data_IF_061053389550
#
_entry.id   IF_061053389550
#
_cell.length_a   1.000
_cell.length_b   1.000
_cell.length_c   1.000
_cell.angle_alpha   90.00
_cell.angle_beta   90.00
_cell.angle_gamma   90.00
#
_symmetry.space_group_name_H-M   'P 1'
#
loop_
_entity.id
_entity.type
_entity.pdbx_description
1 polymer ?
#
# COMPACT_ATOMS: atom_id res chain seq x y z
N UNK A 1 4.02 12.69 -5.58
CA UNK A 1 4.33 12.00 -4.27
C UNK A 1 3.22 11.06 -4.31
N UNK A 2 3.49 9.62 -4.19
CA UNK A 2 3.04 8.47 -4.47
C UNK A 2 1.40 7.83 -3.53
N UNK A 3 0.42 7.42 -4.49
CA UNK A 3 -0.73 6.84 -3.82
C UNK A 3 -1.57 5.89 -4.07
N UNK A 4 -2.27 5.10 -3.47
CA UNK A 4 -2.65 4.27 -3.68
C UNK A 4 -4.10 3.92 -3.04
N UNK A 5 -4.78 3.44 -3.85
CA UNK A 5 -6.51 3.07 -4.47
C UNK A 5 -7.07 1.79 -3.75
N UNK A 6 -7.85 1.64 -2.81
CA UNK A 6 -8.57 0.76 -2.30
C UNK A 6 -9.51 0.52 -2.11
N UNK A 7 -10.56 -0.50 -2.30
CA UNK A 7 -12.31 -0.20 -2.05
C UNK A 7 -12.53 -1.11 -0.46
N UNK A 8 -13.01 -0.43 0.34
CA UNK A 8 -13.79 -1.33 1.70
C UNK A 8 -14.93 -0.84 1.86
N UNK A 9 -15.95 -1.37 2.01
CA UNK A 9 -17.49 -0.98 2.57
C UNK A 9 -17.68 -0.33 1.33
N UNK A 10 -17.59 -0.57 -0.30
CA UNK A 10 -18.39 0.26 -1.30
C UNK A 10 -17.75 1.10 -1.50
N UNK A 11 -16.51 1.94 -0.58
CA UNK A 11 -16.01 3.30 -0.90
C UNK A 11 -14.75 2.86 -1.39
N UNK A 12 -14.31 3.82 -1.71
CA UNK A 12 -13.19 4.12 -2.72
C UNK A 12 -12.15 5.00 -1.80
N UNK A 13 -11.12 4.44 -1.17
CA UNK A 13 -10.15 5.19 -0.14
C UNK A 13 -8.81 5.10 -0.83
N UNK A 14 -8.49 6.40 -0.75
CA UNK A 14 -7.06 6.93 -1.19
C UNK A 14 -6.03 6.83 -0.19
N UNK A 15 -4.92 6.39 -0.14
CA UNK A 15 -4.04 6.71 1.17
C UNK A 15 -2.70 7.28 0.13
N UNK A 16 -1.94 8.54 0.43
CA UNK A 16 -1.42 9.39 -0.13
C UNK A 16 -0.21 8.92 0.63
N UNK A 17 1.15 9.33 -0.05
CA UNK A 17 2.52 9.30 0.50
C UNK A 17 2.83 9.01 2.27
N UNK A 18 2.17 9.61 2.79
CA UNK A 18 2.59 9.90 3.83
C UNK A 18 1.95 8.97 5.17
N UNK A 19 1.13 8.40 4.24
CA UNK A 19 0.00 7.06 4.54
C UNK A 19 -1.32 8.18 5.39
N UNK A 20 -1.53 8.93 5.08
CA UNK A 20 -3.01 9.84 5.34
C UNK A 20 -4.05 8.78 4.27
N UNK A 21 -5.13 8.79 4.66
CA UNK A 21 -6.47 8.69 4.18
C UNK A 21 -6.90 10.03 3.16
N UNK A 22 -6.51 10.17 2.40
CA UNK A 22 -7.16 11.67 1.51
C UNK A 22 -9.15 11.89 1.64
N UNK A 23 -9.41 10.24 1.83
CA UNK A 23 -11.04 10.14 1.71
C UNK A 23 -11.93 10.05 3.58
N UNK A 24 -12.88 10.47 4.00
CA UNK A 24 -13.71 10.33 5.03
C UNK A 24 -13.98 8.95 4.84
N UNK A 25 -13.20 8.20 6.11
CA UNK A 25 -13.86 6.51 5.83
C UNK A 25 -13.47 6.29 7.27
N UNK A 26 -14.03 5.18 7.96
CA UNK A 26 -14.07 4.59 8.93
C UNK A 26 -12.70 3.38 9.41
N UNK A 27 -11.93 3.16 8.22
CA UNK A 27 -10.75 2.18 8.60
C UNK A 27 -9.62 3.19 7.95
N UNK A 28 -9.81 4.68 8.26
CA UNK A 28 -8.98 5.55 8.19
C UNK A 28 -7.36 5.39 7.35
N UNK A 29 -6.68 5.36 7.71
CA UNK A 29 -5.40 5.25 7.27
C UNK A 29 -4.86 3.74 7.18
N UNK A 30 -5.36 2.69 7.17
CA UNK A 30 -5.58 1.47 7.24
C UNK A 30 -5.10 0.91 5.89
N UNK A 31 -4.17 -0.38 5.80
CA UNK A 31 -4.18 -0.89 4.65
C UNK A 31 -5.00 -2.53 4.86
N UNK A 32 -5.23 -3.28 4.06
CA UNK A 32 -5.13 -4.75 4.35
C UNK A 32 -3.81 -5.34 4.07
N UNK A 33 -3.50 -5.89 4.87
CA UNK A 33 -1.97 -6.57 4.66
C UNK A 33 -2.33 -8.01 5.39
N UNK A 34 -1.41 -8.92 4.38
CA UNK A 34 -1.22 -10.19 4.47
C UNK A 34 0.21 -10.45 4.66
N UNK A 35 0.15 -11.30 6.41
CA UNK A 35 1.79 -10.95 7.03
C UNK A 35 2.25 -12.12 6.69
N UNK A 36 3.46 -12.81 7.12
CA UNK A 36 4.38 -14.09 6.89
C UNK A 36 4.02 -14.89 7.27
N UNK A 37 3.25 -14.51 7.89
CA UNK A 37 2.19 -16.00 8.98
C UNK A 37 0.82 -16.37 8.31
N UNK A 38 0.74 -16.11 7.05
CA UNK A 38 -0.22 -15.66 6.49
C UNK A 38 -1.89 -14.80 6.83
N UNK A 39 -1.00 -14.57 8.52
CA UNK A 39 -2.73 -13.86 8.40
C UNK A 39 -3.43 -12.51 7.73
N UNK A 40 -4.34 -12.25 7.99
CA UNK A 40 -4.59 -10.50 7.06
C UNK A 40 -5.24 -10.09 8.41
N UNK A 41 -4.74 -8.35 8.11
CA UNK A 41 -5.24 -7.81 9.35
C UNK A 41 -5.06 -6.46 8.41
N UNK A 42 -5.78 -5.27 9.33
CA UNK A 42 -5.72 -4.05 8.88
C UNK A 42 -4.50 -3.42 9.45
N UNK A 43 -3.52 -2.72 9.26
CA UNK A 43 -2.55 -2.11 9.53
C UNK A 43 -2.25 -0.68 8.85
N UNK A 44 -1.87 0.22 9.88
CA UNK A 44 -1.61 1.66 9.49
C UNK A 44 -0.50 1.67 8.27
N UNK A 45 -1.11 2.39 7.24
CA UNK A 45 0.45 2.90 6.12
C UNK A 45 0.93 3.92 6.49
N UNK A 46 2.36 3.63 7.24
CA UNK A 46 3.46 4.59 6.63
C UNK A 46 3.46 5.28 5.69
N UNK A 47 3.35 5.06 4.45
CA UNK A 47 3.45 5.65 3.04
C UNK A 47 4.55 4.68 2.69
N UNK A 48 5.27 5.32 1.46
CA UNK A 48 5.95 4.13 0.79
C UNK A 48 7.45 4.70 0.80
N UNK A 49 8.72 3.58 0.45
CA UNK A 49 9.91 3.84 0.68
C UNK A 49 10.34 2.94 -0.18
N UNK A 50 11.63 3.27 -0.81
CA UNK A 50 12.37 2.50 -1.98
C UNK A 50 12.67 1.60 -1.66
N UNK A 51 12.55 0.23 -2.43
CA UNK A 51 13.57 -1.12 -2.22
C UNK A 51 14.64 -1.24 -1.78
N UNK A 52 15.43 -0.02 -2.14
CA UNK A 52 17.18 0.20 -2.03
C UNK A 52 17.18 0.96 -0.59
N UNK A 53 16.33 0.94 0.19
CA UNK A 53 16.22 1.50 1.58
C UNK A 53 15.98 0.41 2.41
N UNK A 54 15.15 -0.62 2.13
CA UNK A 54 15.14 -1.55 2.83
C UNK A 54 16.08 -2.42 3.19
N UNK A 55 16.58 -2.28 4.60
CA UNK A 55 17.45 -3.33 5.24
C UNK A 55 17.06 -4.83 4.89
N UNK A 56 18.56 -5.61 4.75
CA UNK A 56 18.16 -6.97 4.94
C UNK A 56 17.54 -7.58 6.49
N UNK A 57 16.66 -8.33 6.63
CA UNK A 57 15.65 -8.50 7.71
C UNK A 57 14.63 -8.16 8.07
N UNK A 58 14.21 -6.99 7.66
CA UNK A 58 13.08 -6.60 7.74
C UNK A 58 11.50 -7.24 7.62
N UNK A 59 10.74 -7.54 8.15
CA UNK A 59 9.47 -8.22 7.94
C UNK A 59 9.17 -7.60 6.92
N UNK A 60 8.51 -8.34 5.78
CA UNK A 60 8.21 -8.52 4.65
C UNK A 60 6.74 -9.04 4.86
N UNK A 61 6.02 -8.04 3.86
CA UNK A 61 4.50 -8.03 3.99
C UNK A 61 3.94 -8.02 2.46
N UNK A 62 2.39 -8.54 2.37
CA UNK A 62 1.93 -8.18 1.26
C UNK A 62 0.91 -7.06 1.30
N UNK A 63 0.93 -6.21 1.01
CA UNK A 63 -0.85 -5.10 0.93
C UNK A 63 -1.43 -5.62 -0.22
N UNK A 64 -2.56 -5.82 0.26
CA UNK A 64 -3.98 -7.12 -0.77
C UNK A 64 -4.76 -5.70 -1.19
N UNK A 65 -5.42 -6.36 -2.28
CA UNK A 65 -7.25 -5.78 -2.43
C UNK A 65 -6.88 -3.98 -2.78
N UNK A 66 -5.59 -3.53 -3.23
CA UNK A 66 -5.46 -2.46 -4.15
C UNK A 66 -5.95 -2.44 -5.24
N UNK A 67 -6.63 -1.64 -5.72
CA UNK A 67 -7.63 -1.46 -6.74
C UNK A 67 -6.66 -0.50 -8.03
N UNK A 68 -5.94 0.24 -7.48
CA UNK A 68 -5.15 1.10 -8.57
C UNK A 68 -3.77 1.50 -7.39
N UNK A 69 -2.91 2.20 -8.16
CA UNK A 69 -1.52 2.62 -7.98
C UNK A 69 -1.48 4.46 -8.61
N UNK A 70 -1.09 5.31 -7.97
CA UNK A 70 -0.78 6.67 -8.95
C UNK A 70 0.85 6.90 -8.58
N UNK A 71 1.81 7.89 -9.41
CA UNK A 71 3.02 8.05 -8.51
C UNK A 71 2.40 10.19 -8.44
N UNK A 72 1.82 10.62 -8.03
CA UNK A 72 1.52 11.45 -7.45
C UNK A 72 0.20 11.44 -6.43
N UNK A 73 -0.22 12.77 -5.69
CA UNK A 73 -1.20 12.51 -4.49
C UNK A 73 -2.30 12.50 -4.95
N UNK A 74 -2.98 13.12 -6.01
CA UNK A 74 -4.38 13.14 -6.70
C UNK A 74 -4.79 12.79 -7.66
N UNK A 75 -3.79 11.89 -8.50
CA UNK A 75 -3.99 11.13 -9.66
C UNK A 75 -4.24 11.63 -10.96
N UNK A 76 -3.52 12.99 -10.66
CA UNK A 76 -3.83 13.89 -11.81
C UNK A 76 -2.58 13.27 -13.22
N UNK A 77 -1.42 12.45 -13.24
CA UNK A 77 -0.50 11.95 -13.70
C UNK A 77 -1.49 10.45 -14.28
N UNK A 78 -2.35 9.88 -13.63
CA UNK A 78 -3.32 8.69 -14.61
C UNK A 78 -3.18 7.92 -12.90
N UNK A 79 -4.31 7.24 -12.47
CA UNK A 79 -4.34 6.02 -12.11
C UNK A 79 -3.93 4.35 -12.79
N UNK A 80 -3.43 3.69 -12.14
CA UNK A 80 -2.75 2.71 -12.33
C UNK A 80 -3.22 1.56 -12.31
N UNK A 81 -4.10 0.73 -12.75
CA UNK A 81 -4.95 -0.28 -12.34
C UNK A 81 -3.53 -1.50 -11.66
N UNK A 82 -4.28 -2.13 -10.30
CA UNK A 82 -3.27 -3.54 -9.56
C UNK A 82 -4.36 -4.74 -10.42
N UNK A 83 -3.93 -5.41 -11.18
CA UNK A 83 -4.58 -6.50 -11.13
C UNK A 83 -5.44 -7.47 -9.97
N UNK A 84 -6.22 -7.80 -10.02
CA UNK A 84 -6.82 -8.70 -8.99
C UNK A 84 -6.60 -9.84 -8.63
N UNK A 85 -6.30 -10.52 -7.62
CA UNK A 85 -4.82 -10.98 -7.08
C UNK A 85 -3.66 -11.18 -7.09
N UNK A 86 -3.12 -9.47 -7.02
CA UNK A 86 -1.47 -9.09 -6.94
C UNK A 86 -1.63 -8.31 -5.64
N UNK A 87 -0.61 -8.56 -4.98
CA UNK A 87 -0.78 -7.42 -3.69
C UNK A 87 0.87 -6.58 -3.92
N UNK A 88 0.67 -5.61 -3.05
CA UNK A 88 1.90 -4.63 -2.66
C UNK A 88 2.98 -5.45 -2.38
N UNK A 89 4.46 -5.65 -2.59
CA UNK A 89 4.96 -5.98 -1.49
C UNK A 89 5.62 -4.63 -1.01
N UNK A 90 5.16 -4.81 0.52
CA UNK A 90 5.59 -3.73 1.61
C UNK A 90 6.27 -4.39 3.07
N UNK A 91 7.01 -3.55 3.69
CA UNK A 91 7.33 -3.93 4.67
C UNK A 91 7.39 -3.57 6.39
N UNK A 92 6.68 -4.26 7.34
CA UNK A 92 6.40 -3.97 8.90
C UNK A 92 7.54 -3.09 9.31
N UNK A 93 7.60 -1.58 9.94
CA UNK A 93 8.44 -1.06 11.00
C UNK A 93 7.48 -0.55 11.66
N UNK A 94 7.71 -1.38 13.19
CA UNK A 94 6.74 -1.21 14.11
C UNK A 94 5.54 -1.37 13.85
N UNK A 95 4.50 -0.69 14.51
CA UNK A 95 2.92 -0.97 14.34
C UNK A 95 2.53 -0.46 12.66
N UNK A 96 3.14 0.03 11.75
CA UNK A 96 3.26 0.40 10.09
C UNK A 96 3.85 -0.48 9.07
N UNK A 97 2.98 -0.65 8.23
CA UNK A 97 2.82 -0.78 6.63
C UNK A 97 3.79 0.19 5.84
N UNK A 98 4.80 -0.30 5.48
CA UNK A 98 5.70 0.82 3.91
C UNK A 98 5.62 0.14 2.24
N UNK A 99 4.73 1.05 1.82
CA UNK A 99 4.91 -0.26 0.62
C UNK A 99 6.10 0.43 -0.01
N UNK A 100 6.69 -0.63 -0.86
CA UNK A 100 7.70 -1.05 -1.40
C UNK A 100 7.98 -0.09 -2.83
N UNK A 101 9.00 0.54 -3.26
CA UNK A 101 8.88 1.23 -4.60
C UNK A 101 10.15 0.63 -5.12
N UNK A 102 10.15 0.32 -6.46
CA UNK A 102 11.14 0.24 -7.07
C UNK A 102 11.14 1.51 -8.50
N UNK A 103 12.35 1.78 -8.54
CA UNK A 103 12.48 3.52 -9.45
C UNK A 103 10.92 4.12 -9.40
N UNK A 104 10.37 4.02 -8.30
CA UNK A 104 9.40 4.98 -8.24
C UNK A 104 7.85 4.30 -8.76
N UNK A 105 7.81 2.92 -8.93
CA UNK A 105 6.68 2.18 -9.16
C UNK A 105 6.58 0.89 -8.30
N UNK A 106 5.64 0.35 -7.54
CA UNK A 106 5.48 -0.44 -6.61
C UNK A 106 5.96 -1.61 -6.61
N UNK A 107 6.03 -2.48 -6.21
CA UNK A 107 6.68 -4.09 -6.63
C UNK A 107 5.31 -5.34 -6.30
N UNK A 108 5.15 -5.01 -7.24
CA UNK A 108 3.99 -6.51 -7.15
C UNK A 108 4.09 -7.75 -6.86
N UNK A 109 3.28 -8.56 -6.49
CA UNK A 109 3.74 -10.08 -6.31
C UNK A 109 2.35 -10.66 -6.15
N UNK A 110 2.19 -11.75 -6.60
CA UNK A 110 0.74 -12.45 -6.53
C UNK A 110 0.66 -13.05 -4.64
N UNK A 111 -0.42 -12.62 -4.25
CA UNK A 111 -1.34 -12.77 -3.43
C UNK A 111 -1.76 -13.96 -2.96
#
# INVERSE_FOLDING_TARGET
MPSVAYRHNYRRIVIDNTGAALSSGVSGNSLPVVLPDGSKQFICCGGFKQSSLIKHGEPCALVVEIEAWTSDDDGMTGWQSIPANTGLKAILIGDRVYIALNAGSPIMKEA
#
